data_IF_166535251194
#
_entry.id   IF_166535251194
#
_cell.length_a   1.000
_cell.length_b   1.000
_cell.length_c   1.000
_cell.angle_alpha   90.00
_cell.angle_beta   90.00
_cell.angle_gamma   90.00
#
_symmetry.space_group_name_H-M   'P 1'
#
loop_
_entity.id
_entity.type
_entity.pdbx_description
1 polymer ?
#
# COMPACT_ATOMS: atom_id res chain seq x y z
N UNK A 1 23.92 28.45 -1.07
CA UNK A 1 23.20 29.44 0.57
C UNK A 1 22.35 29.98 -0.61
N UNK A 2 21.97 31.09 -1.00
CA UNK A 2 20.64 31.68 -1.69
C UNK A 2 19.78 30.65 -2.19
N UNK A 3 20.42 30.06 -3.10
CA UNK A 3 19.70 29.70 -4.05
C UNK A 3 19.00 28.13 -3.74
N UNK A 4 19.91 27.30 -2.44
CA UNK A 4 19.48 26.55 -1.97
C UNK A 4 18.31 26.71 -0.67
N UNK A 5 18.33 27.76 -0.12
CA UNK A 5 16.99 28.49 0.20
C UNK A 5 16.26 28.39 -0.12
N UNK A 6 16.06 29.25 -1.63
CA UNK A 6 15.10 28.88 -2.64
C UNK A 6 13.78 27.62 -3.16
N UNK A 7 15.23 26.50 -2.93
CA UNK A 7 14.69 25.61 -3.55
C UNK A 7 13.92 24.70 -2.23
N UNK A 8 14.65 24.60 -0.76
CA UNK A 8 14.04 24.46 -0.03
C UNK A 8 12.66 24.92 0.38
N UNK A 9 12.18 26.28 0.23
CA UNK A 9 11.65 27.21 0.20
C UNK A 9 10.03 26.47 -0.64
N UNK A 10 10.42 26.45 -2.00
CA UNK A 10 9.71 25.70 -2.90
C UNK A 10 8.92 24.48 -2.98
N UNK A 11 9.91 23.30 -2.82
CA UNK A 11 9.66 21.96 -2.11
C UNK A 11 9.02 22.05 -0.52
N UNK A 12 9.00 23.00 0.09
CA UNK A 12 7.75 22.95 1.48
C UNK A 12 6.48 23.52 1.00
N UNK A 13 6.60 24.79 0.31
CA UNK A 13 5.17 24.96 -0.50
C UNK A 13 4.41 23.81 -1.39
N UNK A 14 4.93 23.22 -2.09
CA UNK A 14 4.71 21.89 -2.88
C UNK A 14 4.50 20.89 -2.24
N UNK A 15 5.20 20.43 -1.11
CA UNK A 15 4.19 19.57 -0.15
C UNK A 15 3.53 19.88 0.85
N UNK A 16 3.15 20.86 0.99
CA UNK A 16 1.70 21.64 1.69
C UNK A 16 0.52 22.00 1.10
N UNK A 17 1.27 21.83 -0.30
CA UNK A 17 0.12 21.86 -1.01
C UNK A 17 -0.58 20.63 -1.98
N UNK A 18 0.19 19.49 -1.90
CA UNK A 18 0.09 18.08 -1.82
C UNK A 18 -0.73 17.41 -0.59
N UNK A 19 -0.38 17.67 0.66
CA UNK A 19 -1.12 17.09 1.48
C UNK A 19 -1.90 17.87 1.68
N UNK A 20 -2.11 19.35 1.56
CA UNK A 20 -4.22 19.98 1.31
C UNK A 20 -4.34 19.84 0.94
N UNK A 21 -4.28 18.90 -0.85
CA UNK A 21 -5.06 18.36 -1.76
C UNK A 21 -5.78 16.75 -1.46
N UNK A 22 -4.87 16.27 -1.00
CA UNK A 22 -4.84 14.86 -0.45
C UNK A 22 -6.07 14.93 1.06
N UNK A 23 -5.78 16.02 1.64
CA UNK A 23 -7.34 15.89 2.76
C UNK A 23 -8.29 16.15 2.14
N UNK A 24 -8.37 17.65 1.08
CA UNK A 24 -9.47 18.05 0.88
C UNK A 24 -10.40 16.57 -0.33
N UNK A 25 -9.38 15.65 -0.62
CA UNK A 25 -10.36 14.92 -1.47
C UNK A 25 -11.06 13.89 -0.45
N UNK A 26 -10.89 13.45 1.02
CA UNK A 26 -11.16 12.98 1.41
C UNK A 26 -12.30 13.35 2.14
N UNK A 27 -12.14 14.80 2.59
CA UNK A 27 -13.35 15.43 3.72
C UNK A 27 -14.31 15.75 2.55
N UNK A 28 -14.25 15.82 1.42
CA UNK A 28 -15.18 16.16 0.56
C UNK A 28 -16.92 15.41 0.92
N UNK A 29 -17.32 14.78 1.26
CA UNK A 29 -18.48 14.01 1.80
C UNK A 29 -18.83 13.98 2.82
N UNK A 30 -18.65 14.42 3.97
CA UNK A 30 -19.13 14.01 5.37
C UNK A 30 -18.17 14.92 6.45
N UNK A 31 -19.03 15.46 7.40
CA UNK A 31 -18.25 16.00 9.49
C UNK A 31 -17.59 14.82 9.81
N UNK A 32 -17.48 14.20 8.97
CA UNK A 32 -16.67 12.29 10.26
C UNK A 32 -15.26 13.03 10.23
N UNK A 33 -14.75 12.68 11.52
CA UNK A 33 -14.06 12.41 11.83
C UNK A 33 -12.79 11.51 10.83
N UNK A 34 -11.62 11.80 10.23
CA UNK A 34 -10.86 10.53 9.55
C UNK A 34 -10.06 10.17 10.17
N UNK A 35 -9.41 9.40 9.91
CA UNK A 35 -7.80 8.64 10.28
C UNK A 35 -7.07 8.14 8.66
N UNK A 36 -6.38 8.84 9.01
CA UNK A 36 -5.14 8.11 7.74
C UNK A 36 -4.11 7.34 8.20
N UNK A 37 -4.66 6.17 7.14
CA UNK A 37 -2.92 5.45 7.38
C UNK A 37 -2.45 5.88 6.42
N UNK A 38 -0.82 5.76 6.82
CA UNK A 38 0.17 6.24 5.66
C UNK A 38 0.90 4.54 6.46
N UNK A 39 1.79 3.89 5.17
CA UNK A 39 2.89 2.79 5.11
C UNK A 39 4.44 3.43 6.06
N UNK A 40 4.74 2.42 6.52
CA UNK A 40 6.02 3.33 7.16
C UNK A 40 7.20 3.13 6.82
N UNK A 41 7.58 1.84 5.85
CA UNK A 41 8.26 1.33 5.31
C UNK A 41 8.23 -0.27 4.09
N UNK A 42 9.04 0.05 3.15
CA UNK A 42 8.46 -1.18 2.12
C UNK A 42 9.54 -1.00 1.14
N UNK A 43 9.49 -2.48 0.72
CA UNK A 43 10.99 -2.83 -0.66
C UNK A 43 10.44 -1.99 -2.12
N UNK A 44 10.92 -0.99 -2.14
CA UNK A 44 10.81 -0.46 -3.34
C UNK A 44 11.51 -1.44 -5.00
N UNK A 45 10.78 -2.87 -4.75
CA UNK A 45 11.21 -3.45 -5.91
C UNK A 45 11.38 -3.09 -7.36
N UNK A 46 10.41 -1.66 -7.79
CA UNK A 46 9.96 -1.53 -8.80
C UNK A 46 10.28 0.22 -9.54
N UNK A 47 11.21 0.07 -8.47
CA UNK A 47 11.52 2.00 -8.30
C UNK A 47 13.14 1.85 -8.90
N UNK A 48 12.99 2.95 -9.14
CA UNK A 48 15.01 3.18 -9.53
C UNK A 48 16.09 2.72 -8.38
N UNK A 49 15.29 2.97 -6.69
CA UNK A 49 16.26 2.35 -5.80
C UNK A 49 15.91 0.86 -5.36
N UNK A 50 15.74 0.16 -6.67
CA UNK A 50 15.48 -1.83 -6.60
C UNK A 50 15.99 -2.45 -5.72
N UNK A 51 15.17 -2.73 -4.82
CA UNK A 51 15.69 -3.64 -3.17
C UNK A 51 15.71 -3.12 -2.36
N UNK A 52 15.98 -1.90 -2.73
CA UNK A 52 16.57 -1.15 -1.19
C UNK A 52 15.22 -0.76 -0.25
N UNK A 53 15.16 -0.94 1.13
CA UNK A 53 14.45 -0.69 2.19
C UNK A 53 14.15 0.82 1.97
N UNK A 54 12.73 1.08 1.64
CA UNK A 54 12.34 2.68 1.46
C UNK A 54 11.51 2.81 2.90
N UNK A 55 12.41 4.02 3.64
CA UNK A 55 11.83 4.45 4.74
C UNK A 55 11.22 5.28 3.91
N UNK A 56 9.64 5.77 4.59
CA UNK A 56 9.34 6.98 4.31
C UNK A 56 10.46 7.70 5.31
N UNK A 57 10.12 8.88 4.78
CA UNK A 57 10.88 10.60 5.64
C UNK A 57 9.08 11.01 5.99
N UNK A 58 9.85 10.67 7.46
CA UNK A 58 8.25 11.18 8.45
C UNK A 58 7.44 12.50 8.17
N UNK A 59 7.84 13.74 6.88
CA UNK A 59 7.50 14.48 6.48
C UNK A 59 5.91 14.08 6.33
N UNK A 60 5.36 13.08 5.62
CA UNK A 60 4.25 12.70 5.23
C UNK A 60 3.10 12.90 6.42
N UNK A 61 3.63 12.18 7.44
CA UNK A 61 2.80 11.53 9.23
C UNK A 61 2.88 13.02 9.68
N UNK A 62 3.83 13.44 9.69
CA UNK A 62 3.80 15.06 10.72
C UNK A 62 3.66 16.22 9.89
N UNK A 63 3.27 16.17 8.34
CA UNK A 63 2.29 17.37 7.58
C UNK A 63 0.46 17.21 7.98
N UNK A 64 0.25 15.89 7.85
CA UNK A 64 -1.22 15.06 7.86
C UNK A 64 -1.68 15.06 9.43
N UNK A 65 -0.38 14.50 10.93
CA UNK A 65 -0.91 14.56 11.71
C UNK A 65 -1.25 16.22 12.61
N UNK A 66 -1.11 17.06 11.92
CA UNK A 66 -1.76 18.14 11.96
C UNK A 66 -2.93 19.01 11.76
N UNK A 67 -3.62 17.91 11.35
CA UNK A 67 -4.84 18.39 10.50
C UNK A 67 -6.12 16.84 10.78
N UNK A 68 -5.41 15.76 11.06
CA UNK A 68 -6.10 14.88 11.32
C UNK A 68 -5.31 13.83 11.88
N UNK A 69 -6.34 12.54 12.24
CA UNK A 69 -5.16 11.78 13.14
C UNK A 69 -4.52 10.85 12.16
N UNK A 70 -3.27 10.80 12.20
CA UNK A 70 -2.71 9.82 11.30
C UNK A 70 -2.25 8.58 11.93
N UNK A 71 -2.29 7.31 11.64
CA UNK A 71 -1.70 6.01 11.61
C UNK A 71 -0.83 5.52 11.45
N UNK A 72 0.25 4.87 11.66
CA UNK A 72 1.21 4.51 11.05
C UNK A 72 1.27 2.64 10.50
N UNK A 73 1.59 2.44 9.37
CA UNK A 73 1.00 0.88 8.92
C UNK A 73 2.36 0.19 8.47
N UNK A 74 2.55 -1.03 8.96
CA UNK A 74 3.42 -1.60 7.85
C UNK A 74 2.89 -2.03 6.56
N UNK A 75 4.29 -1.36 5.43
CA UNK A 75 3.34 -1.68 4.12
C UNK A 75 4.46 -2.74 3.21
N UNK A 76 4.43 -4.26 4.37
CA UNK A 76 5.10 -4.99 3.97
C UNK A 76 4.53 -5.70 2.91
N UNK A 77 4.85 -6.20 1.87
CA UNK A 77 4.32 -7.01 0.60
C UNK A 77 2.49 -6.57 0.16
N UNK A 78 1.89 -5.26 1.17
CA UNK A 78 1.20 -4.74 0.89
C UNK A 78 0.65 -4.46 -1.19
N UNK A 79 2.19 -4.48 -1.75
CA UNK A 79 1.79 -4.45 -3.01
C UNK A 79 2.01 -5.71 -4.06
N UNK A 80 1.82 -6.52 -3.31
CA UNK A 80 2.56 -8.39 -3.77
C UNK A 80 1.51 -9.21 -2.99
N UNK A 81 0.31 -8.95 -2.31
CA UNK A 81 -0.56 -9.84 -1.96
C UNK A 81 -1.99 -9.70 -2.16
N UNK A 82 -2.59 -10.74 -2.52
CA UNK A 82 -3.76 -10.60 -2.95
C UNK A 82 -5.03 -10.00 -1.72
N UNK A 83 -5.55 -9.37 -1.70
CA UNK A 83 -6.17 -8.87 -0.56
C UNK A 83 -7.70 -9.98 -0.34
N UNK A 84 -8.41 -10.86 -1.49
CA UNK A 84 -8.97 -11.81 -1.24
C UNK A 84 -9.09 -13.09 -0.88
N UNK A 85 -7.38 -13.82 -1.53
CA UNK A 85 -6.52 -15.10 -0.93
C UNK A 85 -5.70 -15.13 -0.19
N UNK A 86 -4.97 -13.21 -0.20
CA UNK A 86 -4.05 -13.50 0.76
C UNK A 86 -2.54 -14.34 0.52
N UNK A 87 -2.31 -14.49 -0.51
CA UNK A 87 -1.58 -15.28 -1.70
C UNK A 87 -0.90 -14.13 -2.24
N UNK A 88 0.07 -14.40 -2.78
CA UNK A 88 1.41 -13.91 -3.57
C UNK A 88 0.83 -13.22 -4.75
N UNK A 89 0.54 -11.92 -5.83
CA UNK A 89 0.28 -11.67 -6.83
C UNK A 89 1.27 -12.53 -8.06
N UNK A 90 1.41 -11.98 -9.38
CA UNK A 90 2.26 -12.28 -9.71
C UNK A 90 2.10 -10.94 -11.18
N UNK A 91 3.35 -10.90 -11.92
CA UNK A 91 3.42 -9.91 -12.89
C UNK A 91 2.72 -10.43 -14.00
N UNK A 92 1.36 -9.85 -14.64
CA UNK A 92 1.13 -10.05 -15.66
C UNK A 92 2.34 -10.13 -16.89
N UNK A 93 2.09 -10.99 -17.74
CA UNK A 93 3.33 -11.06 -18.90
C UNK A 93 2.57 -10.76 -20.05
N UNK A 94 3.10 -9.68 -21.07
CA UNK A 94 2.61 -9.54 -22.85
C UNK A 94 3.67 -9.99 -23.72
N UNK A 95 2.97 -10.33 -24.77
CA UNK A 95 3.82 -10.83 -25.43
C UNK A 95 4.06 -9.46 -26.90
N UNK A 96 5.44 -9.42 -27.07
CA UNK A 96 5.26 -8.05 -27.96
C UNK A 96 5.98 -8.52 -29.15
N UNK A 97 5.77 -8.26 -29.75
CA UNK A 97 5.80 -8.74 -31.62
C UNK A 97 6.17 -9.67 -32.28
N UNK A 98 7.61 -9.83 -31.50
CA UNK A 98 8.98 -10.96 -31.80
C UNK A 98 8.77 -12.01 -30.45
N UNK A 99 7.67 -12.49 -29.91
CA UNK A 99 7.77 -13.89 -28.93
C UNK A 99 8.13 -13.81 -27.89
N UNK A 100 8.90 -12.26 -27.31
CA UNK A 100 9.41 -11.67 -26.12
C UNK A 100 8.20 -11.40 -25.48
N UNK A 101 8.65 -12.01 -23.75
CA UNK A 101 7.59 -11.97 -23.08
C UNK A 101 8.26 -10.94 -22.18
N UNK A 102 6.94 -9.65 -22.13
CA UNK A 102 7.48 -8.53 -21.34
C UNK A 102 6.58 -8.02 -20.37
N UNK A 103 6.96 -8.06 -19.20
CA UNK A 103 6.37 -7.83 -17.89
C UNK A 103 5.69 -6.57 -17.87
N UNK A 104 4.18 -6.73 -17.69
CA UNK A 104 3.80 -5.46 -17.65
C UNK A 104 3.75 -4.66 -16.37
N UNK A 105 4.19 -3.43 -16.19
CA UNK A 105 4.42 -2.73 -14.81
C UNK A 105 3.59 -2.24 -14.38
N UNK A 106 2.85 -1.80 -13.09
CA UNK A 106 2.02 -1.26 -12.16
C UNK A 106 0.59 -2.05 -12.18
N UNK A 107 0.78 -3.48 -12.55
CA UNK A 107 -0.36 -4.53 -12.18
C UNK A 107 -0.06 -5.51 -12.12
N UNK A 108 -0.62 -6.06 -11.51
CA UNK A 108 -0.66 -7.72 -10.76
C UNK A 108 -1.68 -8.40 -10.99
N UNK A 109 -1.29 -9.76 -11.40
CA UNK A 109 -2.70 -10.88 -11.35
C UNK A 109 -2.34 -11.93 -10.35
N UNK A 110 -3.60 -12.38 -9.54
CA UNK A 110 -4.04 -13.41 -8.47
C UNK A 110 -4.10 -14.44 -9.78
N UNK A 111 -3.52 -15.65 -9.51
CA UNK A 111 -3.15 -17.11 -10.42
C UNK A 111 -4.35 -17.99 -9.66
N UNK A 112 -4.51 -17.68 -8.07
CA UNK A 112 -5.06 -18.75 -7.42
C UNK A 112 -6.28 -18.91 -8.34
N UNK A 113 -6.63 -20.47 -8.12
CA UNK A 113 -8.29 -20.30 -9.24
C UNK A 113 -8.98 -20.34 -8.47
N UNK A 114 -8.82 -20.46 -7.05
CA UNK A 114 -9.82 -20.48 -5.78
C UNK A 114 -10.07 -19.29 -5.44
N UNK A 115 -9.51 -18.33 -6.09
CA UNK A 115 -10.02 -17.11 -5.02
C UNK A 115 -10.74 -16.20 -5.72
N UNK A 116 -11.85 -15.11 -4.97
CA UNK A 116 -12.97 -14.42 -5.32
C UNK A 116 -12.67 -14.24 -6.03
N UNK A 117 -11.60 -13.21 -6.27
CA UNK A 117 -10.88 -12.16 -7.33
C UNK A 117 -11.16 -12.70 -8.69
N UNK A 118 -10.73 -14.15 -8.92
CA UNK A 118 -10.56 -14.80 -10.21
C UNK A 118 -11.64 -15.71 -10.49
N UNK A 119 -12.09 -16.34 -9.19
CA UNK A 119 -13.83 -16.75 -10.12
C UNK A 119 -14.78 -15.57 -10.69
N UNK A 120 -14.51 -14.22 -9.83
CA UNK A 120 -15.09 -12.89 -10.61
C UNK A 120 -14.34 -12.45 -11.62
N UNK A 121 -13.77 -12.99 -12.29
CA UNK A 121 -12.75 -12.33 -13.51
C UNK A 121 -12.32 -11.22 -13.54
N UNK A 122 -12.28 -10.72 -11.79
CA UNK A 122 -11.52 -9.49 -11.20
C UNK A 122 -10.21 -10.02 -11.08
N UNK A 123 -8.94 -10.88 -11.54
CA UNK A 123 -7.83 -11.27 -10.92
C UNK A 123 -6.60 -10.12 -10.99
N UNK A 124 -6.79 -9.40 -11.61
CA UNK A 124 -6.10 -8.37 -12.20
C UNK A 124 -6.02 -7.00 -11.02
N UNK A 125 -5.13 -6.45 -10.68
CA UNK A 125 -5.11 -5.66 -9.63
C UNK A 125 -4.24 -4.63 -9.88
N UNK A 126 -4.58 -3.17 -10.19
CA UNK A 126 -3.84 -1.71 -9.78
C UNK A 126 -2.42 -1.91 -8.79
N UNK A 127 -1.21 -1.60 -8.98
CA UNK A 127 -0.21 -1.89 -7.68
C UNK A 127 -0.34 -1.14 -6.89
N UNK A 128 -1.07 0.28 -7.24
CA UNK A 128 -0.93 1.53 -6.27
C UNK A 128 -2.28 1.23 -5.38
N UNK A 129 -3.61 0.97 -6.12
CA UNK A 129 -4.74 0.68 -5.28
C UNK A 129 -4.51 -0.24 -4.25
N UNK A 130 -3.96 -1.54 -4.88
CA UNK A 130 -3.89 -2.43 -4.16
C UNK A 130 -2.77 -2.50 -2.44
N UNK A 131 -2.18 -1.81 -3.02
CA UNK A 131 -1.01 -1.21 -1.72
C UNK A 131 -2.06 -0.49 -1.04
N UNK A 132 -2.79 0.60 -1.24
CA UNK A 132 -3.65 1.27 -0.44
C UNK A 132 -4.47 0.94 0.63
N UNK A 133 -5.73 -0.40 -0.40
CA UNK A 133 -6.20 -0.53 0.41
C UNK A 133 -5.42 -1.91 0.91
N UNK A 134 -4.43 -2.04 1.26
CA UNK A 134 -3.88 -3.23 1.99
C UNK A 134 -2.80 -2.55 3.52
N UNK A 135 -2.63 -1.43 3.38
CA UNK A 135 -2.21 -0.28 4.34
C UNK A 135 -3.85 -0.14 5.14
N UNK A 136 -4.84 0.61 4.82
CA UNK A 136 -5.79 0.80 5.22
C UNK A 136 -6.05 -0.89 6.11
N UNK A 137 -6.19 -2.09 5.47
CA UNK A 137 -6.73 -3.01 5.84
C UNK A 137 -5.82 -3.55 7.14
N UNK A 138 -4.82 -3.36 6.76
CA UNK A 138 -3.13 -3.60 8.16
C UNK A 138 -3.61 -2.15 9.98
N UNK A 139 -3.66 -1.03 9.05
CA UNK A 139 -3.90 -0.03 9.85
C UNK A 139 -5.40 -0.05 10.58
N UNK A 140 -6.15 -0.76 9.99
CA UNK A 140 -8.09 -0.48 10.54
C UNK A 140 -7.69 -1.86 11.65
N UNK A 141 -7.08 -3.06 11.30
CA UNK A 141 -6.83 -3.90 12.19
C UNK A 141 -5.76 -3.92 12.91
N UNK A 142 -4.61 -2.85 13.02
CA UNK A 142 -3.81 -2.32 14.00
C UNK A 142 -4.77 -1.07 15.43
N UNK A 143 -5.37 -0.65 14.77
CA UNK A 143 -6.58 -0.01 15.28
C UNK A 143 -7.55 -0.66 16.21
N UNK A 144 -8.29 -1.44 15.51
CA UNK A 144 -9.58 -2.04 16.41
C UNK A 144 -9.23 -3.42 17.07
N UNK A 145 -7.95 -4.27 17.50
CA UNK A 145 -7.47 -5.37 17.50
C UNK A 145 -6.00 -4.88 18.17
N UNK A 146 -5.59 -4.24 18.13
CA UNK A 146 -4.04 -3.89 18.54
C UNK A 146 -3.14 -4.79 17.94
N UNK A 147 -3.66 -5.47 16.60
CA UNK A 147 -2.82 -6.44 16.30
C UNK A 147 -2.30 -6.23 14.41
N UNK A 148 -0.95 -6.78 14.15
CA UNK A 148 -0.33 -6.51 12.79
C UNK A 148 -1.19 -7.52 12.08
N UNK A 149 -1.96 -7.26 10.44
CA UNK A 149 -2.18 -8.18 10.27
C UNK A 149 -1.32 -9.25 9.50
N UNK A 150 -1.22 -10.13 9.79
CA UNK A 150 0.02 -11.58 9.82
C UNK A 150 0.42 -11.60 8.71
N UNK A 151 -0.44 -11.52 7.32
CA UNK A 151 0.15 -11.62 6.19
C UNK A 151 0.54 -10.32 5.39
N UNK A 152 0.94 -9.41 6.12
CA UNK A 152 1.86 -8.12 6.08
C UNK A 152 2.81 -7.87 7.18
N UNK A 153 2.96 -8.76 8.22
CA UNK A 153 4.06 -8.67 8.64
C UNK A 153 5.30 -9.81 8.62
N UNK A 154 6.44 -8.66 8.23
CA UNK A 154 7.35 -9.38 8.27
C UNK A 154 8.30 -10.60 8.59
N UNK A 155 7.96 -10.14 9.84
CA UNK A 155 8.76 -11.71 11.49
C UNK A 155 7.78 -12.62 10.86
N UNK A 156 6.27 -12.79 9.99
CA UNK A 156 5.55 -13.70 10.42
C UNK A 156 5.61 -14.40 9.85
N UNK A 157 6.05 -13.82 7.96
CA UNK A 157 5.74 -14.93 6.79
C UNK A 157 6.90 -15.66 6.63
N UNK A 158 7.88 -15.91 7.82
CA UNK A 158 8.94 -16.97 7.93
C UNK A 158 8.36 -18.33 8.92
N UNK A 159 7.69 -17.53 9.40
CA UNK A 159 6.55 -18.92 10.17
C UNK A 159 5.22 -18.80 8.98
N UNK A 160 5.57 -20.65 9.06
CA UNK A 160 4.53 -21.22 8.58
C UNK A 160 3.25 -21.26 8.89
N UNK A 161 2.67 -19.92 9.16
CA UNK A 161 1.31 -19.96 10.07
C UNK A 161 0.18 -19.89 9.25
N UNK A 162 -0.85 -20.62 8.93
CA UNK A 162 -2.02 -20.70 8.17
C UNK A 162 -2.82 -19.01 8.26
N UNK A 163 -3.64 -18.76 7.69
CA UNK A 163 -4.31 -17.61 8.03
C UNK A 163 -5.69 -17.94 8.90
N UNK A 164 -5.34 -17.42 9.98
CA UNK A 164 -6.50 -17.13 10.81
C UNK A 164 -7.05 -16.23 10.54
N UNK A 165 -8.56 -16.76 9.44
CA UNK A 165 -9.27 -16.41 9.17
C UNK A 165 -10.35 -17.73 8.77
N UNK A 166 -10.90 -18.47 9.48
CA UNK A 166 -11.78 -19.56 9.32
C UNK A 166 -12.50 -19.62 10.65
N UNK A 167 -13.29 -18.43 10.54
CA UNK A 167 -14.77 -19.11 11.70
C UNK A 167 -15.23 -19.91 10.65
N UNK A 168 -15.15 -21.45 11.15
CA UNK A 168 -16.46 -22.06 11.60
C UNK A 168 -17.27 -21.87 12.76
N UNK A 169 -18.13 -21.09 12.02
CA UNK A 169 -19.29 -21.28 13.07
C UNK A 169 -20.36 -21.97 12.66
N UNK A 170 -20.66 -23.01 13.23
CA UNK A 170 -21.81 -23.83 13.05
C UNK A 170 -23.07 -23.71 12.62
#
# INVERSE_FOLDING_TARGET
VRQECTCDLQRRRYIDKLCSNERRYVISSDNSQHIMFIGDKGYCVDSTIKGHLKYEDQWKSRKNSLYTSVCITNEHNTSQTCLFCFKKLQHPLRVTGNVKLKIVSGTFQCINLECTSVLADMATHARDSLSAMAIDLSGLATLLFGATFLQFDPKLQNLNIPPLLSEKET
#
